data_IF_800622985943
#
_entry.id   IF_800622985943
#
_cell.length_a   1.000
_cell.length_b   1.000
_cell.length_c   1.000
_cell.angle_alpha   90.00
_cell.angle_beta   90.00
_cell.angle_gamma   90.00
#
_symmetry.space_group_name_H-M   'P 1'
#
loop_
_entity.id
_entity.type
_entity.pdbx_description
1 polymer ?
#
# COMPACT_ATOMS: atom_id res chain seq x y z
N UNK A 1 4.36 -4.09 26.27
CA UNK A 1 4.11 -4.08 24.85
C UNK A 1 3.42 -3.03 24.10
N UNK A 2 4.45 -2.22 23.44
CA UNK A 2 3.82 -0.82 22.96
C UNK A 2 3.11 -1.35 21.62
N UNK A 3 2.25 -0.86 21.48
CA UNK A 3 1.18 -0.77 20.17
C UNK A 3 2.37 0.61 19.37
N UNK A 4 2.66 -0.21 18.15
CA UNK A 4 2.96 1.21 17.03
C UNK A 4 1.84 1.57 16.37
N UNK A 5 1.09 2.44 16.83
CA UNK A 5 0.16 3.27 15.71
C UNK A 5 0.63 4.22 15.05
N UNK A 6 -0.12 4.42 13.42
CA UNK A 6 1.04 5.00 12.92
C UNK A 6 0.02 7.06 12.93
N UNK A 7 0.99 7.77 12.93
CA UNK A 7 0.23 8.83 13.04
C UNK A 7 -1.05 9.48 12.78
N UNK A 8 -1.16 9.07 11.66
CA UNK A 8 -2.51 9.29 10.53
C UNK A 8 -3.26 8.31 10.86
N UNK A 9 -3.36 7.15 11.63
CA UNK A 9 -4.63 6.36 11.73
C UNK A 9 -5.64 6.81 12.80
N UNK A 10 -6.80 7.28 12.12
CA UNK A 10 -8.28 7.50 12.21
C UNK A 10 -8.93 6.08 12.64
N UNK A 11 -9.54 5.83 13.67
CA UNK A 11 -10.76 4.77 13.90
C UNK A 11 -12.02 5.48 13.50
N UNK A 12 -12.92 4.29 12.79
CA UNK A 12 -14.24 4.64 12.15
C UNK A 12 -15.04 5.89 13.44
N UNK A 13 -14.84 5.36 14.99
CA UNK A 13 -15.62 5.90 16.03
C UNK A 13 -15.18 7.59 15.62
N UNK A 14 -13.76 7.87 14.97
CA UNK A 14 -13.26 9.17 14.92
C UNK A 14 -13.98 10.22 14.27
N UNK A 15 -14.20 9.33 13.45
CA UNK A 15 -14.60 9.93 11.73
C UNK A 15 -16.14 10.01 11.86
N UNK A 16 -16.99 9.04 12.57
CA UNK A 16 -18.26 9.06 12.32
C UNK A 16 -19.22 8.62 13.43
N UNK A 17 -18.72 8.66 14.17
CA UNK A 17 -19.14 9.01 15.77
C UNK A 17 -19.94 10.54 15.49
N UNK A 18 -21.54 10.08 15.68
CA UNK A 18 -22.28 11.14 15.92
C UNK A 18 -22.07 11.83 17.34
N UNK A 19 -21.50 11.00 18.09
CA UNK A 19 -21.67 11.68 19.12
C UNK A 19 -20.10 12.95 19.77
N UNK A 20 -19.26 12.82 18.73
CA UNK A 20 -18.15 13.62 18.63
C UNK A 20 -18.43 14.94 17.48
N UNK A 21 -19.47 14.60 16.72
CA UNK A 21 -20.08 16.06 16.01
C UNK A 21 -20.26 17.20 17.00
N UNK A 22 -19.14 18.47 16.26
CA UNK A 22 -19.95 19.38 16.90
C UNK A 22 -21.54 19.72 16.81
N UNK A 23 -22.23 19.59 18.05
CA UNK A 23 -23.64 20.04 18.15
C UNK A 23 -24.10 20.71 17.55
N UNK A 24 -23.49 21.55 17.30
CA UNK A 24 -24.14 23.13 17.06
C UNK A 24 -23.53 23.66 15.43
N UNK A 25 -24.80 22.98 14.76
CA UNK A 25 -25.02 23.81 13.07
C UNK A 25 -25.92 25.23 13.82
N UNK A 26 -25.35 26.06 13.66
CA UNK A 26 -25.76 27.65 13.90
C UNK A 26 -27.16 27.66 13.67
N UNK A 27 -27.70 26.66 12.45
CA UNK A 27 -29.12 26.66 12.08
C UNK A 27 -29.96 26.03 13.21
N UNK A 28 -29.51 24.99 13.89
CA UNK A 28 -30.32 24.41 14.89
C UNK A 28 -31.20 25.81 15.76
N UNK A 29 -30.88 26.84 15.70
CA UNK A 29 -31.06 27.63 16.85
C UNK A 29 -32.30 28.72 16.12
N UNK A 30 -32.65 28.51 14.86
CA UNK A 30 -33.79 28.79 13.85
C UNK A 30 -34.63 27.86 13.48
N UNK A 31 -34.26 26.84 13.79
CA UNK A 31 -35.33 25.51 13.43
C UNK A 31 -35.94 24.88 14.54
N UNK A 32 -37.42 25.23 14.63
CA UNK A 32 -38.26 24.91 16.15
C UNK A 32 -39.03 23.40 15.17
N UNK A 33 -38.36 22.35 15.92
CA UNK A 33 -39.26 20.95 14.62
C UNK A 33 -40.58 20.98 15.49
N UNK A 34 -41.13 21.95 16.61
CA UNK A 34 -42.68 21.91 16.79
C UNK A 34 -43.42 21.95 15.52
N UNK A 35 -43.15 23.20 14.84
CA UNK A 35 -43.82 23.46 13.71
C UNK A 35 -44.14 22.44 12.71
N UNK A 36 -45.31 22.16 12.47
CA UNK A 36 -45.63 21.24 11.34
C UNK A 36 -44.80 21.05 10.06
N UNK A 37 -44.82 22.77 9.44
CA UNK A 37 -44.12 22.91 8.03
C UNK A 37 -42.57 22.38 8.57
N UNK A 38 -42.08 22.76 9.50
CA UNK A 38 -40.37 22.29 9.77
C UNK A 38 -40.12 20.62 9.77
N UNK A 39 -41.13 19.87 10.68
CA UNK A 39 -40.80 18.80 10.35
C UNK A 39 -41.63 17.57 9.18
N UNK A 40 -42.41 18.35 8.43
CA UNK A 40 -42.92 17.88 7.01
C UNK A 40 -41.24 17.78 6.22
N UNK A 41 -40.62 19.17 6.03
CA UNK A 41 -39.82 19.64 5.41
C UNK A 41 -38.69 18.50 5.77
N UNK A 42 -38.37 18.45 7.16
CA UNK A 42 -37.44 17.46 7.71
C UNK A 42 -37.39 15.89 7.12
N UNK A 43 -39.03 15.48 7.37
CA UNK A 43 -38.69 14.27 6.84
C UNK A 43 -38.94 14.18 5.71
N UNK A 44 -39.12 15.41 4.43
CA UNK A 44 -39.29 15.05 3.22
C UNK A 44 -37.45 14.89 3.03
N UNK A 45 -36.68 15.86 3.35
CA UNK A 45 -35.42 16.06 2.62
C UNK A 45 -34.66 14.29 3.65
N UNK A 46 -35.13 14.13 4.48
CA UNK A 46 -34.13 12.48 5.39
C UNK A 46 -35.09 11.67 4.48
N UNK A 47 -35.75 11.56 3.67
CA UNK A 47 -36.46 10.48 2.72
C UNK A 47 -35.82 10.62 1.69
N UNK A 48 -35.53 12.17 0.89
CA UNK A 48 -34.38 12.11 -0.56
C UNK A 48 -33.11 11.55 0.08
N UNK A 49 -32.74 12.10 0.86
CA UNK A 49 -31.38 11.96 1.54
C UNK A 49 -30.76 10.41 1.50
N UNK A 50 -32.34 9.35 1.99
CA UNK A 50 -32.13 8.42 2.59
C UNK A 50 -32.61 7.23 2.04
N UNK A 51 -33.79 7.15 1.65
CA UNK A 51 -34.54 5.76 0.92
C UNK A 51 -34.92 5.51 -0.21
N UNK A 52 -33.76 5.77 -1.40
CA UNK A 52 -34.39 5.43 -3.30
C UNK A 52 -32.18 4.96 -2.77
N UNK A 53 -32.49 3.83 -2.37
CA UNK A 53 -31.15 2.37 -2.92
C UNK A 53 -30.77 2.96 -4.78
N UNK A 54 -29.64 3.84 -4.69
CA UNK A 54 -28.93 3.82 -5.98
C UNK A 54 -27.65 3.34 -5.92
N UNK A 55 -27.02 2.48 -6.45
CA UNK A 55 -26.69 1.36 -6.74
C UNK A 55 -24.90 2.05 -6.62
N UNK A 56 -24.68 3.56 -6.47
CA UNK A 56 -23.71 4.61 -6.19
C UNK A 56 -23.72 4.74 -4.85
N UNK A 57 -24.65 4.74 -3.85
CA UNK A 57 -24.38 5.03 -2.61
C UNK A 57 -24.09 3.87 -1.96
N UNK A 58 -24.22 2.85 -2.43
CA UNK A 58 -23.98 1.65 -2.15
C UNK A 58 -22.27 1.01 -2.22
N UNK A 59 -21.47 1.39 -3.01
CA UNK A 59 -20.14 1.33 -3.79
C UNK A 59 -19.38 2.50 -2.40
N UNK A 60 -19.78 3.43 -2.70
CA UNK A 60 -19.00 4.53 -1.22
C UNK A 60 -19.09 3.63 -0.16
N UNK A 61 -20.24 3.44 0.26
CA UNK A 61 -20.02 2.44 1.68
C UNK A 61 -19.54 1.25 1.87
N UNK A 62 -20.15 0.57 0.72
CA UNK A 62 -18.73 -0.12 0.59
C UNK A 62 -17.30 -0.10 0.46
N UNK A 63 -16.83 0.76 -0.02
CA UNK A 63 -15.45 1.22 0.28
C UNK A 63 -15.11 1.16 1.37
N UNK A 64 -16.15 2.36 2.33
CA UNK A 64 -15.66 2.87 3.66
C UNK A 64 -15.42 1.36 4.71
N UNK A 65 -16.79 0.33 4.12
CA UNK A 65 -16.32 -0.49 5.15
C UNK A 65 -14.99 -1.67 4.57
N UNK A 66 -14.12 -1.41 3.43
CA UNK A 66 -13.15 -1.98 3.36
C UNK A 66 -11.81 -1.31 3.67
N UNK A 67 -12.13 0.20 4.24
CA UNK A 67 -10.44 0.70 4.76
C UNK A 67 -11.14 0.02 6.38
N UNK A 68 -11.88 -0.76 7.13
CA UNK A 68 -11.69 -1.64 8.02
C UNK A 68 -11.01 -2.81 7.94
N UNK A 69 -10.82 -3.47 6.48
CA UNK A 69 -9.72 -4.80 6.36
C UNK A 69 -8.93 -4.52 5.80
N UNK A 70 -8.31 -3.58 5.45
CA UNK A 70 -7.29 -3.11 4.99
C UNK A 70 -6.02 -2.74 6.39
N UNK A 71 -5.82 -3.70 6.93
CA UNK A 71 -4.70 -3.81 7.96
C UNK A 71 -3.80 -4.57 7.39
N UNK A 72 -2.97 -4.53 6.30
CA UNK A 72 -1.78 -5.40 6.54
C UNK A 72 -0.53 -5.09 8.12
N UNK A 73 -1.19 -5.44 8.92
CA UNK A 73 -0.13 -5.20 10.37
C UNK A 73 1.19 -6.67 9.47
N UNK A 74 2.07 -5.20 9.11
CA UNK A 74 3.51 -5.83 9.37
C UNK A 74 3.83 -6.47 10.84
N UNK A 75 3.39 -7.79 11.02
CA UNK A 75 3.41 -8.25 12.71
C UNK A 75 5.11 -7.82 13.22
N UNK A 76 5.83 -8.30 11.85
CA UNK A 76 7.56 -8.68 12.08
C UNK A 76 8.14 -7.71 11.37
N UNK A 77 9.04 -6.75 11.66
CA UNK A 77 9.68 -5.49 11.22
C UNK A 77 11.24 -6.72 10.76
N UNK A 78 11.79 -6.68 9.58
CA UNK A 78 12.93 -7.45 9.37
C UNK A 78 13.75 -7.04 10.04
N UNK A 79 14.96 -7.67 10.45
CA UNK A 79 16.23 -6.83 11.45
C UNK A 79 16.49 -5.64 10.64
N UNK A 80 17.33 -4.94 11.73
CA UNK A 80 18.23 -3.66 10.67
C UNK A 80 19.20 -4.42 9.84
N UNK A 81 19.08 -3.86 8.89
CA UNK A 81 20.52 -3.98 7.91
C UNK A 81 20.90 -2.89 7.58
N UNK A 82 22.39 -2.74 7.59
CA UNK A 82 23.05 -1.82 6.90
C UNK A 82 22.11 -1.47 5.51
N UNK A 83 22.48 -0.21 4.79
CA UNK A 83 22.30 -0.08 3.45
C UNK A 83 23.73 0.04 2.85
N UNK A 84 23.58 -0.35 1.88
CA UNK A 84 24.41 -0.31 0.80
C UNK A 84 24.50 0.82 0.14
N UNK A 85 26.21 1.18 -0.09
CA UNK A 85 25.72 2.41 -0.94
C UNK A 85 25.81 2.11 -2.83
N UNK A 86 24.84 2.97 -2.92
CA UNK A 86 24.21 3.10 -4.29
C UNK A 86 24.54 4.00 -5.14
N UNK A 87 25.31 3.18 -6.10
CA UNK A 87 25.22 3.96 -7.77
C UNK A 87 24.93 3.51 -8.93
N UNK A 88 24.62 5.00 -9.49
CA UNK A 88 24.00 4.49 -11.16
C UNK A 88 25.05 4.07 -12.25
N UNK A 89 25.78 2.44 -12.46
CA UNK A 89 26.71 1.80 -13.00
C UNK A 89 26.57 2.45 -14.87
N UNK A 90 27.56 2.87 -15.21
CA UNK A 90 28.11 3.21 -16.39
C UNK A 90 27.06 2.84 -17.44
N UNK A 91 27.29 1.41 -17.38
CA UNK A 91 26.82 0.41 -18.38
C UNK A 91 24.85 0.26 -18.18
N UNK A 92 24.40 1.28 -17.37
CA UNK A 92 23.15 1.30 -17.28
C UNK A 92 22.24 2.67 -17.71
N UNK A 93 23.36 2.97 -17.57
CA UNK A 93 23.45 5.15 -18.00
C UNK A 93 23.41 5.11 -19.47
N UNK A 94 24.76 4.12 -20.15
CA UNK A 94 24.49 3.53 -21.39
C UNK A 94 23.21 2.81 -22.06
N UNK A 95 22.92 1.70 -21.14
CA UNK A 95 22.13 1.70 -21.64
C UNK A 95 20.38 2.28 -22.02
N UNK A 96 20.38 3.21 -20.97
CA UNK A 96 19.42 4.12 -21.13
C UNK A 96 19.53 5.28 -21.86
N UNK A 97 20.58 5.06 -22.42
CA UNK A 97 20.88 6.73 -23.96
C UNK A 97 20.80 5.65 -25.22
N UNK A 98 21.30 4.33 -25.15
CA UNK A 98 21.14 3.67 -26.44
C UNK A 98 20.27 1.90 -26.49
N UNK A 99 19.26 2.29 -25.60
CA UNK A 99 18.53 1.36 -25.52
C UNK A 99 19.46 -0.39 -25.89
N UNK A 100 20.64 -0.54 -25.54
CA UNK A 100 21.13 -1.49 -25.05
C UNK A 100 22.35 -1.70 -24.36
N UNK A 101 22.76 -3.02 -23.93
CA UNK A 101 23.99 -3.17 -22.55
C UNK A 101 25.46 -3.14 -23.79
N UNK A 102 26.78 -2.73 -23.52
CA UNK A 102 27.67 -3.17 -24.77
C UNK A 102 27.78 -3.90 -24.50
N UNK A 103 28.87 -4.52 -25.95
CA UNK A 103 29.09 -5.44 -26.76
C UNK A 103 29.73 -6.58 -26.13
N UNK A 104 30.53 -5.91 -24.95
CA UNK A 104 31.44 -6.63 -23.98
C UNK A 104 30.41 -7.69 -23.11
N UNK A 105 29.46 -7.31 -23.03
CA UNK A 105 28.42 -7.10 -22.13
C UNK A 105 28.55 -6.43 -20.64
N UNK A 106 27.22 -6.95 -19.33
CA UNK A 106 27.80 -5.78 -18.05
C UNK A 106 27.47 -7.05 -17.06
N UNK A 107 28.24 -6.26 -15.70
CA UNK A 107 27.87 -6.71 -14.47
C UNK A 107 26.75 -5.74 -13.63
N UNK A 108 26.35 -4.94 -14.74
CA UNK A 108 25.66 -3.88 -14.19
C UNK A 108 24.20 -4.21 -13.80
N UNK A 109 23.72 -5.49 -14.83
CA UNK A 109 21.97 -5.84 -14.54
C UNK A 109 22.57 -7.59 -14.92
N UNK A 110 21.77 -8.38 -14.35
CA UNK A 110 21.30 -9.85 -13.96
C UNK A 110 20.10 -9.67 -14.80
N UNK A 111 19.36 -11.17 -14.93
CA UNK A 111 18.30 -11.44 -15.27
C UNK A 111 17.44 -11.04 -13.55
N UNK A 112 15.65 -10.69 -13.64
CA UNK A 112 15.35 -9.91 -12.35
C UNK A 112 15.78 -11.18 -11.93
N UNK A 113 14.72 -12.47 -12.39
CA UNK A 113 14.71 -13.95 -10.87
C UNK A 113 15.63 -14.27 -10.81
N UNK A 114 17.16 -14.24 -10.85
CA UNK A 114 18.08 -14.79 -10.50
C UNK A 114 18.83 -14.60 -9.03
N UNK A 115 17.81 -13.17 -9.27
CA UNK A 115 18.05 -12.30 -7.44
C UNK A 115 17.56 -13.63 -6.52
N UNK A 116 16.24 -14.35 -6.44
CA UNK A 116 15.95 -15.66 -5.96
C UNK A 116 16.63 -16.59 -5.18
N UNK A 117 17.67 -17.27 -6.33
CA UNK A 117 18.77 -17.75 -6.22
C UNK A 117 18.87 -17.42 -4.53
N UNK A 118 19.18 -16.34 -4.14
CA UNK A 118 19.89 -15.70 -2.85
C UNK A 118 18.43 -15.83 -1.61
N UNK A 119 17.32 -16.78 -2.25
CA UNK A 119 16.20 -16.71 -0.88
C UNK A 119 16.20 -18.30 -0.91
N UNK A 120 15.12 -18.48 -0.15
CA UNK A 120 14.62 -20.11 0.49
C UNK A 120 14.11 -20.34 -0.86
N UNK A 121 13.93 -19.67 -1.89
CA UNK A 121 13.06 -20.15 -3.32
C UNK A 121 14.51 -21.35 -4.52
N UNK A 122 15.40 -20.96 -4.04
CA UNK A 122 17.05 -21.33 -4.25
C UNK A 122 16.36 -23.12 -4.30
N UNK A 123 15.81 -23.60 -3.74
CA UNK A 123 15.38 -24.61 -3.68
C UNK A 123 14.54 -25.51 -4.62
N UNK A 124 13.91 -24.55 -5.31
CA UNK A 124 13.06 -24.61 -6.63
C UNK A 124 14.11 -24.41 -8.00
N UNK A 125 14.08 -25.28 -8.86
CA UNK A 125 14.10 -24.97 -9.98
C UNK A 125 13.95 -23.88 -10.88
N UNK A 126 14.30 -22.85 -11.25
CA UNK A 126 13.87 -21.49 -11.61
C UNK A 126 14.05 -21.61 -12.67
N UNK A 127 13.05 -22.02 -13.80
CA UNK A 127 13.77 -22.35 -15.64
C UNK A 127 14.86 -20.71 -15.69
N UNK A 128 15.31 -21.43 -16.69
CA UNK A 128 16.00 -19.88 -17.36
C UNK A 128 15.20 -18.90 -18.00
N UNK A 129 14.16 -19.43 -18.83
CA UNK A 129 13.07 -18.84 -19.81
C UNK A 129 12.33 -17.97 -18.72
N UNK A 130 11.84 -17.92 -17.46
CA UNK A 130 11.60 -17.35 -16.91
C UNK A 130 11.94 -15.86 -16.60
N UNK A 131 11.40 -15.57 -17.23
CA UNK A 131 11.90 -13.87 -17.80
C UNK A 131 13.56 -13.50 -18.58
N UNK A 132 13.57 -14.47 -19.35
CA UNK A 132 14.34 -14.34 -20.05
C UNK A 132 15.04 -13.52 -20.67
N UNK A 133 14.27 -12.10 -20.76
CA UNK A 133 14.24 -10.42 -21.10
C UNK A 133 14.42 -9.67 -20.51
N UNK A 134 13.87 -9.90 -19.14
CA UNK A 134 13.81 -9.27 -17.90
C UNK A 134 14.69 -9.26 -17.40
N UNK A 135 15.78 -8.16 -16.83
CA UNK A 135 16.90 -7.86 -16.19
C UNK A 135 16.29 -6.35 -14.90
N UNK A 136 17.30 -6.71 -13.67
CA UNK A 136 17.39 -6.16 -12.78
C UNK A 136 18.78 -5.63 -12.50
N UNK A 137 18.76 -4.47 -12.41
CA UNK A 137 19.97 -3.60 -11.94
C UNK A 137 20.44 -4.28 -11.04
N UNK A 138 22.08 -4.41 -10.85
CA UNK A 138 22.74 -5.08 -9.54
C UNK A 138 22.45 -4.01 -8.35
N UNK A 139 21.89 -2.62 -8.67
CA UNK A 139 22.01 -1.84 -7.48
C UNK A 139 20.64 -1.93 -6.77
N UNK A 140 19.38 -2.59 -7.48
CA UNK A 140 18.16 -2.73 -7.31
C UNK A 140 18.08 -4.03 -6.44
N UNK A 141 19.12 -5.09 -7.04
CA UNK A 141 19.38 -6.48 -6.10
C UNK A 141 19.87 -6.67 -5.03
N UNK A 142 20.69 -5.48 -4.80
CA UNK A 142 21.71 -5.55 -3.53
C UNK A 142 21.32 -3.74 -3.10
N UNK A 143 21.35 -4.29 -2.02
CA UNK A 143 20.20 -2.88 -1.37
C UNK A 143 20.68 -2.79 0.37
N UNK A 144 21.15 -3.92 1.08
CA UNK A 144 21.77 -3.86 2.03
C UNK A 144 22.91 -4.86 2.16
N UNK A 145 24.06 -4.36 3.24
CA UNK A 145 25.06 -5.39 3.13
C UNK A 145 24.85 -6.84 3.71
N UNK A 146 24.92 -7.71 3.14
CA UNK A 146 24.80 -8.78 3.47
C UNK A 146 25.67 -9.56 4.44
N UNK A 147 25.40 -10.37 5.37
CA UNK A 147 26.08 -11.27 6.08
C UNK A 147 26.26 -12.88 4.95
N UNK A 148 27.71 -13.89 5.23
CA UNK A 148 28.14 -14.39 3.90
C UNK A 148 26.98 -15.64 4.05
N UNK A 149 26.13 -15.86 4.87
CA UNK A 149 25.63 -16.96 5.17
C UNK A 149 23.95 -17.05 5.46
N UNK A 150 23.31 -15.69 5.11
CA UNK A 150 21.81 -16.02 5.32
C UNK A 150 21.12 -15.76 3.98
N UNK A 151 20.00 -16.26 4.25
CA UNK A 151 19.06 -16.34 3.50
C UNK A 151 18.07 -15.24 3.36
N UNK A 152 18.03 -14.56 2.11
CA UNK A 152 17.66 -13.02 1.72
C UNK A 152 15.90 -13.71 1.75
N UNK A 153 14.94 -13.61 2.50
CA UNK A 153 13.74 -13.77 2.52
C UNK A 153 13.19 -12.83 3.91
N UNK A 154 14.06 -12.20 4.20
CA UNK A 154 13.82 -11.28 5.81
C UNK A 154 12.44 -10.15 4.87
N UNK A 155 12.95 -9.65 3.90
CA UNK A 155 12.12 -8.90 3.07
C UNK A 155 10.60 -9.55 1.73
N UNK A 156 10.69 -10.70 1.66
CA UNK A 156 10.10 -11.29 0.97
C UNK A 156 8.46 -11.41 1.66
N UNK A 157 7.42 -11.01 0.69
CA UNK A 157 5.96 -11.30 1.86
C UNK A 157 5.82 -13.11 1.78
N UNK A 158 5.66 -13.19 2.74
CA UNK A 158 4.63 -14.56 2.73
C UNK A 158 3.99 -14.64 2.25
N UNK A 159 3.55 -16.14 1.31
CA UNK A 159 2.30 -16.46 0.73
C UNK A 159 1.70 -17.65 1.41
N UNK A 160 0.46 -17.64 2.12
CA UNK A 160 0.20 -18.47 2.58
C UNK A 160 -1.29 -18.75 2.01
#
# INVERSE_FOLDING_TARGET
MAQIKEAEAQTLSELYDPSQMPRKSTLDKYIDPRKPRVHKLLVESFASVGIAGGPTLHKEQEHQITHEVEREQQIYWPPKQKPLSHYVHEDIRYFVKYGQFPDNGTSAASLAFDSLRKTSLRQFDIPPSLGARLYATENFVKTVKRAKATVDDQFLKPVH
#
